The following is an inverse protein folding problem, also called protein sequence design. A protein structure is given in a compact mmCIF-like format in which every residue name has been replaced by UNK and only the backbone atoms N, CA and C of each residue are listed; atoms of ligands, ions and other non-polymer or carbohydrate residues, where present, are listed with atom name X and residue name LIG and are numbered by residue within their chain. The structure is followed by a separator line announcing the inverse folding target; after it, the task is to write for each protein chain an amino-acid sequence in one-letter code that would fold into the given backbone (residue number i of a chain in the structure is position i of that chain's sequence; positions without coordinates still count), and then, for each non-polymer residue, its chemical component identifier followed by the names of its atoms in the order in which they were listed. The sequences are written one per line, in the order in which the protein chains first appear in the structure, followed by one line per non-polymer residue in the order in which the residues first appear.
data_IF_110356091813
#
_entry.id   IF_110356091813
#
_cell.length_a   1.000
_cell.length_b   1.000
_cell.length_c   1.000
_cell.angle_alpha   90.00
_cell.angle_beta   90.00
_cell.angle_gamma   90.00
#
_symmetry.space_group_name_H-M   'P 1'
#
loop_
_entity.id
_entity.type
_entity.pdbx_description
1 polymer ?
#
# COMPACT_ATOMS: atom_id res chain seq x y z
N UNK A 1 5.94 13.86 0.01
CA UNK A 1 5.30 14.64 1.68
C UNK A 1 4.41 13.59 1.78
N UNK A 2 3.98 12.68 0.73
CA UNK A 2 2.23 12.13 0.62
C UNK A 2 1.99 10.99 1.53
N UNK A 3 2.41 10.77 2.53
CA UNK A 3 1.80 8.94 3.29
C UNK A 3 1.23 9.49 4.33
N UNK A 4 1.25 10.78 5.01
CA UNK A 4 0.65 11.27 6.46
C UNK A 4 -0.69 11.37 6.56
N UNK A 5 -1.52 11.72 5.37
CA UNK A 5 -2.94 11.70 5.67
C UNK A 5 -3.41 10.80 5.44
N UNK A 6 -3.48 9.52 5.18
CA UNK A 6 -3.83 8.50 4.92
C UNK A 6 -3.78 7.37 6.33
N UNK A 7 -2.40 7.55 6.72
CA UNK A 7 -2.48 6.64 8.00
C UNK A 7 -3.11 7.32 8.99
N UNK A 8 -3.87 8.65 9.09
CA UNK A 8 -3.98 9.42 10.01
C UNK A 8 -6.04 8.62 10.13
N UNK A 9 -6.27 8.59 9.17
CA UNK A 9 -7.50 7.63 8.63
C UNK A 9 -7.76 6.59 8.90
N UNK A 10 -6.72 5.60 9.20
CA UNK A 10 -6.49 4.45 9.40
C UNK A 10 -6.70 4.41 11.42
N UNK A 11 -5.73 5.32 11.71
CA UNK A 11 -5.60 5.30 13.31
C UNK A 11 -6.57 6.30 14.02
N UNK A 12 -7.66 6.92 13.52
CA UNK A 12 -8.74 7.74 13.64
C UNK A 12 -10.00 6.33 13.46
N UNK A 13 -10.04 5.74 12.31
CA UNK A 13 -11.11 4.80 12.72
C UNK A 13 -10.57 3.19 13.57
N UNK A 14 -9.30 3.33 14.01
CA UNK A 14 -8.84 2.13 14.91
C UNK A 14 -9.24 3.00 16.23
N UNK A 15 -9.41 4.46 16.84
CA UNK A 15 -9.39 4.67 17.98
C UNK A 15 -11.21 4.63 17.76
N UNK A 16 -12.07 5.04 16.82
CA UNK A 16 -13.05 4.19 17.02
C UNK A 16 -13.78 3.49 17.20
N UNK A 17 -13.07 2.48 16.73
CA UNK A 17 -13.10 0.97 16.98
C UNK A 17 -12.78 0.46 18.23
N UNK A 18 -12.04 1.48 19.07
CA UNK A 18 -11.48 1.08 20.84
C UNK A 18 -12.09 1.57 21.50
N UNK A 19 -12.86 2.79 20.79
CA UNK A 19 -14.35 3.34 21.79
C UNK A 19 -15.37 2.76 21.48
N UNK A 20 -15.60 1.74 20.69
CA UNK A 20 -17.19 1.09 20.54
C UNK A 20 -17.13 -0.39 21.22
N UNK A 21 -15.88 -0.60 21.33
CA UNK A 21 -15.26 -1.92 21.87
C UNK A 21 -15.12 -1.27 23.56
N UNK A 22 -15.38 -0.78 24.21
CA UNK A 22 -15.22 -0.13 25.53
C UNK A 22 -17.09 -0.16 25.79
N UNK A 23 -17.43 0.47 25.17
CA UNK A 23 -18.68 0.90 24.73
C UNK A 23 -19.23 -0.23 25.09
N UNK A 24 -19.51 -1.15 23.95
CA UNK A 24 -19.68 -3.02 24.21
C UNK A 24 -19.45 -3.50 25.57
N UNK A 25 -18.30 -3.71 26.10
CA UNK A 25 -17.65 -4.14 27.25
C UNK A 25 -18.53 -3.78 28.33
N UNK A 26 -18.78 -1.99 28.76
CA UNK A 26 -19.13 -1.37 29.21
C UNK A 26 -21.42 -2.27 29.97
N UNK A 27 -21.57 -2.31 28.36
CA UNK A 27 -22.95 -2.88 27.94
C UNK A 27 -23.18 -4.13 28.25
N UNK A 28 -21.80 -5.28 28.47
CA UNK A 28 -21.69 -6.56 28.84
C UNK A 28 -21.78 -6.90 29.69
N UNK A 29 -21.40 -6.07 30.29
CA UNK A 29 -20.72 -5.97 31.97
C UNK A 29 -21.99 -5.40 32.85
N UNK A 30 -22.73 -4.67 32.49
CA UNK A 30 -23.93 -3.93 32.87
C UNK A 30 -25.25 -5.27 32.45
N UNK A 31 -25.14 -6.02 31.49
CA UNK A 31 -26.04 -7.32 31.26
C UNK A 31 -26.38 -7.75 32.05
N UNK A 32 -24.63 -8.64 32.22
CA UNK A 32 -24.66 -9.73 33.34
C UNK A 32 -25.12 -9.63 34.66
N UNK A 33 -24.40 -8.16 35.22
CA UNK A 33 -25.34 -7.66 36.45
C UNK A 33 -26.74 -7.67 36.49
N UNK A 34 -27.27 -7.72 35.29
CA UNK A 34 -28.71 -7.24 35.32
C UNK A 34 -29.27 -8.85 35.34
N UNK A 35 -28.59 -9.74 34.71
CA UNK A 35 -29.14 -11.22 34.66
C UNK A 35 -28.90 -11.79 36.17
N UNK A 36 -27.35 -11.68 36.76
CA UNK A 36 -27.81 -12.41 37.98
C UNK A 36 -28.77 -11.60 38.82
N UNK A 37 -28.91 -10.02 38.97
CA UNK A 37 -30.30 -9.92 39.50
C UNK A 37 -31.51 -10.15 39.03
N UNK A 38 -31.88 -10.48 37.60
CA UNK A 38 -32.91 -10.86 37.21
C UNK A 38 -33.42 -12.07 37.99
N UNK A 39 -32.67 -13.52 37.90
CA UNK A 39 -32.14 -14.29 38.67
C UNK A 39 -32.21 -14.34 39.97
N UNK A 40 -31.98 -13.84 40.72
CA UNK A 40 -32.43 -13.41 42.04
C UNK A 40 -34.10 -12.78 41.99
N UNK A 41 -34.47 -12.64 41.10
CA UNK A 41 -35.37 -11.79 41.30
C UNK A 41 -35.79 -10.55 41.68
N UNK A 42 -34.53 -9.54 41.44
CA UNK A 42 -34.58 -8.31 41.96
C UNK A 42 -34.88 -7.27 41.18
N UNK A 43 -34.76 -7.41 40.00
CA UNK A 43 -34.98 -6.06 38.87
C UNK A 43 -36.56 -7.05 37.93
N UNK A 44 -36.88 -6.57 37.03
CA UNK A 44 -38.23 -7.10 36.07
C UNK A 44 -37.78 -7.37 35.02
N UNK A 45 -38.70 -8.25 33.81
CA UNK A 45 -37.96 -8.54 32.67
C UNK A 45 -37.84 -7.62 31.83
N UNK A 46 -38.20 -6.76 31.92
CA UNK A 46 -38.52 -5.45 31.09
C UNK A 46 -37.08 -4.55 30.88
N UNK A 47 -36.49 -4.83 32.46
CA UNK A 47 -35.01 -3.98 33.06
C UNK A 47 -34.07 -5.28 32.30
N UNK A 48 -33.97 -6.05 32.04
CA UNK A 48 -33.14 -6.83 31.32
C UNK A 48 -33.16 -7.27 30.16
N UNK A 49 -34.17 -6.99 29.57
CA UNK A 49 -34.48 -6.79 28.22
C UNK A 49 -34.02 -5.51 27.74
N UNK A 50 -34.17 -4.44 28.48
CA UNK A 50 -33.73 -3.28 27.93
C UNK A 50 -32.27 -3.27 27.96
N UNK A 51 -31.53 -3.89 29.42
CA UNK A 51 -30.26 -4.35 29.32
C UNK A 51 -29.30 -4.95 28.11
N UNK A 52 -30.43 -6.27 27.51
CA UNK A 52 -30.05 -6.68 26.42
C UNK A 52 -29.99 -6.34 25.25
N UNK A 53 -31.02 -5.21 24.88
CA UNK A 53 -31.22 -4.81 23.81
C UNK A 53 -29.95 -3.15 23.19
N UNK A 54 -29.63 -2.93 25.04
CA UNK A 54 -28.45 -2.01 24.86
C UNK A 54 -26.75 -2.39 24.51
N UNK A 55 -26.77 -3.79 24.94
CA UNK A 55 -25.77 -4.58 24.36
C UNK A 55 -25.95 -4.59 23.31
N UNK A 56 -27.16 -5.08 22.46
CA UNK A 56 -26.66 -5.84 20.75
C UNK A 56 -26.64 -4.51 20.20
N UNK A 57 -27.49 -3.34 20.70
CA UNK A 57 -26.91 -1.79 20.04
C UNK A 57 -25.53 -2.03 19.95
N UNK A 58 -24.89 -1.79 21.32
CA UNK A 58 -23.50 -1.70 21.67
C UNK A 58 -22.61 -2.41 20.11
N UNK A 59 -23.04 -3.95 20.45
CA UNK A 59 -22.24 -5.29 19.83
C UNK A 59 -22.41 -4.52 18.14
N UNK A 60 -23.41 -4.33 17.80
CA UNK A 60 -23.46 -3.39 15.86
C UNK A 60 -22.80 -2.28 15.69
N UNK A 61 -22.91 -1.84 16.83
CA UNK A 61 -22.18 -0.45 16.74
C UNK A 61 -20.66 -0.89 16.55
N UNK A 62 -19.84 -1.49 17.60
CA UNK A 62 -18.73 -1.93 17.10
C UNK A 62 -18.41 -3.01 16.25
N UNK A 63 -19.47 -3.48 15.44
CA UNK A 63 -18.92 -4.37 14.76
C UNK A 63 -18.98 -3.21 13.22
N UNK A 64 -20.13 -2.27 13.15
CA UNK A 64 -20.21 -1.12 11.95
C UNK A 64 -18.66 -0.73 12.52
N UNK A 65 -17.98 -0.47 13.01
CA UNK A 65 -16.89 0.70 13.30
C UNK A 65 -15.79 -0.57 12.77
N UNK A 66 -15.67 -1.46 12.92
CA UNK A 66 -14.58 -2.93 12.72
C UNK A 66 -14.65 -3.11 10.85
N UNK A 67 -15.78 -2.63 10.45
CA UNK A 67 -16.53 -3.17 8.83
C UNK A 67 -15.46 -1.57 8.41
N UNK A 68 -16.17 -0.63 9.07
CA UNK A 68 -15.33 0.47 8.04
C UNK A 68 -13.60 0.57 8.49
N UNK A 69 -13.28 0.23 9.58
CA UNK A 69 -11.79 0.13 9.64
C UNK A 69 -11.24 -1.21 8.52
N UNK A 70 -11.95 -1.98 8.68
CA UNK A 70 -11.59 -3.16 7.16
C UNK A 70 -12.00 -2.38 5.78
N UNK A 71 -12.87 -2.01 5.40
CA UNK A 71 -12.90 -1.23 4.19
C UNK A 71 -11.98 -0.12 4.02
N UNK A 72 -11.28 0.66 5.10
CA UNK A 72 -10.29 1.38 5.16
C UNK A 72 -8.85 0.82 4.33
N UNK A 73 -8.66 -0.42 5.09
CA UNK A 73 -7.57 -1.32 5.06
C UNK A 73 -7.57 -1.88 3.62
N UNK A 74 -8.99 -2.49 3.24
CA UNK A 74 -9.04 -3.48 1.98
C UNK A 74 -9.17 -2.75 1.10
N UNK A 75 -9.21 -1.39 0.85
CA UNK A 75 -9.50 -0.73 -0.20
C UNK A 75 -8.02 -0.11 -0.54
N UNK A 76 -7.19 0.18 0.55
CA UNK A 76 -5.64 0.12 0.17
C UNK A 76 -5.04 -0.56 -0.25
N UNK A 77 -5.20 -2.25 -0.46
CA UNK A 77 -5.03 -3.28 -0.78
C UNK A 77 -4.36 -3.93 -2.36
N UNK A 78 -4.61 -3.16 -2.82
CA UNK A 78 -4.25 -3.47 -4.55
C UNK A 78 -4.00 -2.40 -5.85
N UNK A 79 -4.80 -1.09 -5.59
CA UNK A 79 -4.77 -0.29 -6.58
C UNK A 79 -3.46 0.57 -6.03
N UNK A 80 -3.19 1.04 -4.67
CA UNK A 80 -2.06 1.67 -3.88
C UNK A 80 -0.88 0.50 -4.04
N UNK A 81 -0.95 -0.15 -4.15
CA UNK A 81 0.30 -1.08 -3.83
C UNK A 81 0.76 -1.41 -5.44
N UNK A 82 -0.06 -1.91 -6.76
CA UNK A 82 -0.03 -1.52 -8.00
C UNK A 82 0.38 -0.48 -8.88
N UNK A 83 0.32 0.89 -8.27
CA UNK A 83 0.45 2.13 -8.58
C UNK A 83 2.15 2.09 -8.08
N UNK A 84 1.52 1.57 -6.82
CA UNK A 84 3.47 1.80 -6.48
C UNK A 84 4.68 0.90 -6.95
N UNK A 85 4.03 -0.65 -7.38
CA UNK A 85 4.86 -1.16 -8.33
C UNK A 85 5.41 -1.14 -9.53
N UNK A 86 3.81 -0.38 -9.87
CA UNK A 86 4.05 0.41 -11.34
C UNK A 86 4.91 1.37 -11.94
N UNK A 87 5.19 2.32 -10.54
CA UNK A 87 6.46 3.42 -11.13
C UNK A 87 7.71 2.96 -9.93
N UNK A 88 7.44 1.94 -9.35
CA UNK A 88 9.10 1.36 -9.21
C UNK A 88 9.82 0.19 -10.30
N UNK A 89 8.78 -0.22 -11.05
CA UNK A 89 9.24 -1.13 -12.40
C UNK A 89 9.23 0.28 -13.31
N UNK A 90 8.65 1.38 -13.69
CA UNK A 90 9.03 2.19 -14.83
C UNK A 90 10.42 2.49 -14.21
N UNK A 91 10.50 2.94 -12.75
CA UNK A 91 12.12 3.56 -12.63
C UNK A 91 12.86 2.79 -12.84
N UNK A 92 12.87 1.47 -12.27
CA UNK A 92 13.96 0.32 -13.11
C UNK A 92 14.32 0.48 -14.48
N UNK A 93 12.73 0.25 -14.93
CA UNK A 93 12.88 0.49 -16.72
C UNK A 93 13.92 1.82 -17.12
N UNK A 94 13.43 3.44 -16.40
CA UNK A 94 14.60 4.27 -16.58
C UNK A 94 15.75 4.44 -16.63
N UNK A 95 15.92 3.61 -15.35
CA UNK A 95 17.61 3.07 -14.83
C UNK A 95 18.02 1.96 -16.04
N UNK A 96 17.67 1.38 -16.28
CA UNK A 96 18.15 0.08 -17.19
C UNK A 96 18.29 0.53 -18.53
N UNK A 97 17.39 1.76 -19.05
CA UNK A 97 17.81 2.29 -20.20
C UNK A 97 18.66 3.19 -20.05
N UNK A 98 19.20 4.06 -18.86
CA UNK A 98 20.09 5.27 -18.87
C UNK A 98 21.37 4.39 -18.45
N UNK A 99 21.43 3.05 -18.45
CA UNK A 99 22.53 2.30 -18.22
C UNK A 99 22.97 2.02 -19.59
N UNK A 100 22.11 1.07 -20.25
CA UNK A 100 22.36 0.56 -21.82
C UNK A 100 23.20 2.05 -22.60
N UNK A 101 22.27 3.24 -22.36
CA UNK A 101 22.38 4.30 -23.22
C UNK A 101 24.23 4.52 -22.75
N UNK A 102 24.63 4.30 -21.56
CA UNK A 102 25.57 4.77 -21.35
C UNK A 102 26.78 3.28 -21.82
N UNK A 103 26.32 2.55 -22.00
CA UNK A 103 27.28 1.42 -22.36
C UNK A 103 27.35 1.46 -23.64
N UNK A 104 26.48 1.99 -24.45
CA UNK A 104 26.47 2.61 -26.12
C UNK A 104 27.86 3.90 -26.39
N UNK A 105 27.65 4.28 -25.65
CA UNK A 105 28.92 5.64 -25.41
C UNK A 105 30.35 5.01 -25.54
N UNK A 106 30.30 3.31 -25.35
CA UNK A 106 31.65 2.23 -25.32
C UNK A 106 31.35 1.61 -26.88
N UNK A 107 31.93 2.03 -27.79
CA UNK A 107 31.93 1.28 -29.07
C UNK A 107 33.09 0.03 -28.67
N UNK A 108 32.76 -1.05 -29.12
CA UNK A 108 33.69 -1.92 -28.73
C UNK A 108 32.97 -2.94 -29.98
N UNK A 109 34.27 -3.48 -30.46
CA UNK A 109 34.28 -4.35 -32.04
C UNK A 109 33.59 -5.80 -31.44
N UNK A 110 32.93 -6.37 -32.24
CA UNK A 110 31.96 -7.47 -31.84
C UNK A 110 33.32 -8.84 -32.44
N UNK A 111 34.12 -8.75 -33.25
CA UNK A 111 34.40 -9.54 -33.12
C UNK A 111 36.52 -9.05 -33.78
N UNK A 112 37.19 -10.11 -33.19
CA UNK A 112 38.95 -9.58 -33.76
C UNK A 112 38.76 -9.11 -35.52
N UNK A 113 39.88 -8.03 -35.53
CA UNK A 113 39.45 -7.19 -36.77
C UNK A 113 40.38 -5.95 -37.16
N UNK A 114 40.75 -5.24 -38.03
CA UNK A 114 41.80 -4.30 -38.20
C UNK A 114 41.08 -3.35 -38.22
N UNK A 115 41.19 -1.68 -37.96
CA UNK A 115 41.09 -0.45 -38.49
C UNK A 115 41.18 -0.22 -39.28
N UNK A 116 40.19 0.02 -40.41
CA UNK A 116 40.78 0.22 -41.78
C UNK A 116 40.70 1.72 -41.87
N UNK A 117 39.37 2.65 -41.44
CA UNK A 117 39.23 3.61 -41.40
C UNK A 117 38.52 4.49 -40.12
N UNK A 118 39.24 5.51 -39.77
CA UNK A 118 38.64 6.34 -38.57
C UNK A 118 37.79 7.56 -39.45
N UNK A 119 36.40 7.67 -39.05
CA UNK A 119 35.14 8.47 -40.13
C UNK A 119 35.05 9.90 -39.41
N UNK A 120 35.65 9.90 -37.74
CA UNK A 120 35.17 10.54 -36.82
C UNK A 120 36.74 11.22 -36.03
N UNK A 121 36.24 12.60 -35.70
CA UNK A 121 37.45 12.86 -34.96
C UNK A 121 37.14 12.95 -33.65
N UNK A 122 38.16 13.32 -32.45
CA UNK A 122 37.46 13.66 -31.05
C UNK A 122 37.00 14.79 -30.62
N UNK A 123 35.88 14.80 -29.97
CA UNK A 123 35.01 16.21 -29.42
C UNK A 123 33.91 16.68 -31.15
N UNK A 124 33.54 15.46 -31.79
CA UNK A 124 32.73 15.71 -32.85
C UNK A 124 31.27 15.10 -32.14
N UNK A 125 30.39 15.72 -32.46
CA UNK A 125 28.93 15.05 -32.18
C UNK A 125 28.05 14.36 -32.77
N UNK A 126 27.75 13.55 -32.40
CA UNK A 126 27.11 12.35 -33.26
C UNK A 126 25.97 11.51 -32.91
N UNK A 127 25.25 11.95 -34.22
CA UNK A 127 23.77 10.88 -33.83
C UNK A 127 23.53 9.57 -34.18
N UNK A 128 22.92 8.56 -33.59
CA UNK A 128 22.30 7.43 -33.36
C UNK A 128 22.81 7.60 -34.79
N UNK A 129 22.97 5.69 -35.08
CA UNK A 129 23.20 5.29 -36.50
C UNK A 129 24.38 5.74 -37.20
N UNK A 130 25.34 7.12 -36.96
CA UNK A 130 26.51 7.13 -37.87
C UNK A 130 27.87 6.35 -37.62
N UNK A 131 28.31 6.03 -38.76
CA UNK A 131 29.42 5.24 -39.25
C UNK A 131 30.82 5.78 -38.35
N UNK A 132 31.16 5.33 -37.07
CA UNK A 132 32.69 6.09 -36.48
C UNK A 132 33.90 5.26 -36.93
N UNK A 133 33.63 4.03 -37.00
CA UNK A 133 35.14 2.84 -37.75
C UNK A 133 34.24 2.26 -38.69
N UNK A 134 35.36 1.59 -39.85
CA UNK A 134 35.63 0.79 -40.84
C UNK A 134 36.24 0.32 -40.27
N UNK A 135 36.07 -1.38 -39.74
CA UNK A 135 36.70 -2.77 -39.81
C UNK A 135 36.57 -3.68 -40.26
N UNK A 136 37.80 -4.32 -40.82
CA UNK A 136 38.15 -5.46 -41.35
C UNK A 136 38.21 -6.71 -40.37
N UNK A 137 37.33 -7.72 -40.63
CA UNK A 137 37.23 -9.04 -39.29
C UNK A 137 37.63 -10.20 -40.11
N UNK A 138 38.58 -10.48 -39.67
CA UNK A 138 39.54 -11.81 -40.07
C UNK A 138 38.80 -13.21 -39.92
#
# INVERSE_FOLDING_TARGET
MEAGYRSEEIAQAQSDVSLKRAAWQYAENFYKRQQDLANRKVISANDLDSARNNRNQAAAALKAAQDKLNQYQNGYRQEDIDMARGQVLQAKAAVAQAELNLQDTKLTSPAEGTILTRAVEPGTILSAGSPVFYCFFN
#
